data_IF_588599895529
#
_entry.id   IF_588599895529
#
_cell.length_a   1.000
_cell.length_b   1.000
_cell.length_c   1.000
_cell.angle_alpha   90.00
_cell.angle_beta   90.00
_cell.angle_gamma   90.00
#
_symmetry.space_group_name_H-M   'P 1'
#
loop_
_entity.id
_entity.type
_entity.pdbx_description
1 polymer ?
#
# COMPACT_ATOMS: atom_id res chain seq x y z
N UNK A 1 -4.44 42.53 16.49
CA UNK A 1 -5.66 41.35 16.39
C UNK A 1 -4.95 40.00 16.90
N UNK A 2 -5.56 39.57 17.19
CA UNK A 2 -4.94 38.05 17.92
C UNK A 2 -5.23 36.95 17.55
N UNK A 3 -5.99 37.12 15.91
CA UNK A 3 -6.34 35.69 14.99
C UNK A 3 -6.96 34.48 15.58
N UNK A 4 -7.70 34.35 17.01
CA UNK A 4 -8.70 34.05 17.40
C UNK A 4 -9.62 33.99 16.99
N UNK A 5 -10.58 33.03 16.28
CA UNK A 5 -12.03 32.85 15.89
C UNK A 5 -13.03 32.84 17.53
N UNK A 6 -13.30 33.86 17.73
CA UNK A 6 -14.18 33.36 19.19
C UNK A 6 -15.01 32.21 18.97
N UNK A 7 -15.42 31.11 18.37
CA UNK A 7 -16.23 29.88 17.74
C UNK A 7 -15.82 28.81 16.70
N UNK A 8 -15.61 27.90 17.24
CA UNK A 8 -15.32 26.44 16.45
C UNK A 8 -15.74 26.88 14.88
N UNK A 9 -15.38 27.30 14.30
CA UNK A 9 -15.67 27.15 12.70
C UNK A 9 -16.03 25.55 12.19
N UNK A 10 -15.73 24.69 12.60
CA UNK A 10 -16.47 23.15 12.10
C UNK A 10 -17.10 22.72 13.29
N UNK A 11 -17.76 23.47 14.06
CA UNK A 11 -18.80 22.96 14.91
C UNK A 11 -19.78 21.98 14.80
N UNK A 12 -20.16 22.24 13.25
CA UNK A 12 -21.71 21.72 12.65
C UNK A 12 -20.71 20.34 11.53
N UNK A 13 -19.56 20.10 11.09
CA UNK A 13 -18.97 19.46 10.02
C UNK A 13 -19.04 18.07 10.65
N UNK A 14 -19.65 17.63 10.11
CA UNK A 14 -19.89 16.22 9.73
C UNK A 14 -18.88 15.34 8.79
N UNK A 15 -17.48 14.46 9.28
CA UNK A 15 -17.61 14.02 7.66
C UNK A 15 -18.39 12.65 7.91
N UNK A 16 -18.92 12.81 6.32
CA UNK A 16 -19.67 11.41 5.73
C UNK A 16 -18.84 10.68 5.32
N UNK A 17 -18.10 9.60 5.94
CA UNK A 17 -17.19 8.32 5.02
C UNK A 17 -18.09 8.05 3.75
N UNK A 18 -17.25 8.62 2.76
CA UNK A 18 -17.27 7.85 1.63
C UNK A 18 -16.88 6.50 1.59
N UNK A 19 -18.13 5.78 1.07
CA UNK A 19 -18.34 4.41 1.04
C UNK A 19 -17.41 4.02 -0.46
N UNK A 20 -15.69 3.97 -0.36
CA UNK A 20 -14.95 3.73 -1.60
C UNK A 20 -14.65 2.38 -1.69
N UNK A 21 -15.47 1.71 -2.47
CA UNK A 21 -14.82 0.00 -2.85
C UNK A 21 -13.44 0.10 -3.33
N UNK A 22 -12.50 -0.54 -2.57
CA UNK A 22 -11.00 -0.82 -3.11
C UNK A 22 -11.38 -1.80 -3.87
N UNK A 23 -11.16 -1.90 -4.70
CA UNK A 23 -10.95 -3.27 -5.73
C UNK A 23 -9.97 -3.91 -4.89
N UNK A 24 -9.86 -5.57 -5.04
CA UNK A 24 -8.31 -6.32 -4.61
C UNK A 24 -8.69 -7.16 -5.55
N UNK A 25 -7.23 -7.85 -5.93
CA UNK A 25 -7.07 -8.87 -6.50
C UNK A 25 -7.08 -10.23 -6.16
N UNK A 26 -8.13 -11.01 -6.63
CA UNK A 26 -7.83 -12.40 -6.38
C UNK A 26 -6.73 -13.46 -6.84
N UNK A 27 -6.62 -14.60 -6.04
CA UNK A 27 -5.65 -15.31 -6.28
C UNK A 27 -5.31 -15.73 -7.48
N UNK A 28 -6.37 -15.76 -8.74
CA UNK A 28 -6.08 -16.14 -10.06
C UNK A 28 -5.38 -15.00 -10.72
N UNK A 29 -5.69 -13.76 -10.04
CA UNK A 29 -5.29 -12.46 -10.73
C UNK A 29 -3.11 -12.57 -10.18
N UNK A 30 -3.45 -12.80 -8.94
CA UNK A 30 -2.19 -12.77 -8.37
C UNK A 30 -1.46 -13.89 -8.83
N UNK A 31 -1.60 -15.27 -8.85
CA UNK A 31 -0.99 -16.16 -9.71
C UNK A 31 -0.64 -15.51 -11.45
N UNK A 32 -1.52 -14.93 -12.20
CA UNK A 32 -1.37 -14.27 -13.34
C UNK A 32 -0.30 -13.26 -13.58
N UNK A 33 -0.32 -12.61 -12.23
CA UNK A 33 0.65 -11.76 -11.95
C UNK A 33 2.36 -12.20 -11.70
N UNK A 34 2.53 -13.46 -11.04
CA UNK A 34 3.53 -14.04 -10.96
C UNK A 34 3.93 -14.76 -12.11
N UNK A 35 3.19 -15.05 -12.93
CA UNK A 35 3.26 -15.97 -14.27
C UNK A 35 3.61 -15.06 -15.70
N UNK A 36 3.55 -13.55 -15.58
CA UNK A 36 3.41 -12.56 -16.30
C UNK A 36 4.91 -12.92 -17.08
N UNK A 37 4.85 -12.64 -18.53
CA UNK A 37 6.25 -12.43 -18.64
C UNK A 37 6.88 -10.83 -18.90
N UNK A 38 7.70 -10.60 -17.86
CA UNK A 38 8.40 -9.38 -18.01
C UNK A 38 9.53 -9.34 -18.77
N UNK A 39 9.78 -8.37 -19.62
CA UNK A 39 10.82 -7.82 -20.40
C UNK A 39 12.10 -6.85 -19.93
N UNK A 40 11.80 -6.36 -19.10
CA UNK A 40 12.44 -5.25 -18.02
C UNK A 40 12.94 -5.89 -17.00
N UNK A 41 14.27 -6.00 -16.32
CA UNK A 41 15.34 -6.24 -15.02
C UNK A 41 14.24 -5.09 -13.58
N UNK A 42 13.57 -4.28 -14.48
CA UNK A 42 13.00 -2.84 -13.17
C UNK A 42 11.79 -3.72 -13.22
N UNK A 43 10.77 -3.96 -14.17
CA UNK A 43 9.68 -4.67 -13.61
C UNK A 43 9.44 -5.32 -12.98
N UNK A 44 10.69 -6.67 -13.26
CA UNK A 44 10.80 -8.03 -12.83
C UNK A 44 10.39 -7.81 -11.28
N UNK A 45 11.89 -6.89 -10.98
CA UNK A 45 12.31 -6.78 -9.84
C UNK A 45 11.11 -6.09 -9.06
N UNK A 46 10.14 -5.19 -9.79
CA UNK A 46 8.77 -4.64 -9.14
C UNK A 46 7.44 -5.66 -9.28
N UNK A 47 7.48 -6.50 -9.53
CA UNK A 47 6.49 -7.66 -9.54
C UNK A 47 7.30 -8.77 -8.54
N UNK A 48 8.20 -9.36 -8.21
CA UNK A 48 8.65 -9.96 -7.29
C UNK A 48 8.69 -9.16 -5.91
N UNK A 49 8.67 -8.12 -5.52
CA UNK A 49 8.58 -7.04 -4.07
C UNK A 49 7.09 -6.79 -4.33
N UNK A 50 6.16 -6.75 -5.13
CA UNK A 50 4.71 -6.84 -5.12
C UNK A 50 4.39 -8.01 -4.57
N UNK A 51 4.76 -9.53 -5.38
CA UNK A 51 4.60 -10.45 -4.79
C UNK A 51 4.81 -11.02 -3.64
N UNK A 52 6.15 -10.97 -3.12
CA UNK A 52 6.68 -10.94 -1.55
C UNK A 52 5.78 -10.17 -0.59
N UNK A 53 5.50 -8.73 -1.11
CA UNK A 53 4.57 -8.54 0.26
C UNK A 53 3.41 -8.59 0.25
N UNK A 54 2.69 -9.51 -1.01
CA UNK A 54 1.60 -10.33 -1.00
C UNK A 54 1.18 -11.55 -0.34
N UNK A 55 2.46 -12.01 0.06
CA UNK A 55 2.75 -13.11 0.82
C UNK A 55 3.03 -13.07 2.31
N UNK A 56 3.65 -11.60 2.66
CA UNK A 56 4.17 -11.63 3.88
C UNK A 56 3.74 -10.45 4.73
N UNK A 57 2.45 -10.09 4.11
CA UNK A 57 1.74 -8.91 4.37
C UNK A 57 2.47 -7.50 5.18
N UNK A 58 3.56 -7.66 4.03
CA UNK A 58 4.63 -6.10 4.78
C UNK A 58 4.36 -4.98 3.82
N UNK A 59 4.11 -3.81 4.27
CA UNK A 59 3.76 -2.73 3.84
C UNK A 59 5.33 -2.01 2.94
N UNK A 60 4.98 -1.58 1.68
CA UNK A 60 6.48 -1.33 0.54
C UNK A 60 7.35 -0.51 1.82
N UNK A 61 7.16 0.26 2.54
CA UNK A 61 7.84 0.59 3.65
C UNK A 61 8.73 -0.01 4.49
N UNK A 62 7.84 -1.22 5.09
CA UNK A 62 8.81 -2.58 5.74
C UNK A 62 9.37 -3.39 4.59
N UNK A 63 9.14 -3.71 3.64
CA UNK A 63 10.25 -4.37 2.47
C UNK A 63 11.19 -3.07 2.17
N UNK A 64 11.05 -2.09 1.86
CA UNK A 64 12.22 -0.83 1.82
C UNK A 64 13.44 -1.00 2.96
N UNK A 65 12.83 -1.34 3.96
CA UNK A 65 13.38 -1.14 5.12
C UNK A 65 14.50 -2.65 6.01
N UNK A 66 14.22 -3.95 4.96
CA UNK A 66 14.52 -4.96 5.45
C UNK A 66 15.76 -4.76 5.14
N UNK A 67 16.78 -5.69 6.21
CA UNK A 67 17.97 -5.68 6.09
C UNK A 67 18.41 -7.29 5.94
N UNK A 68 19.67 -7.63 5.54
CA UNK A 68 19.79 -9.28 5.89
C UNK A 68 20.26 -9.50 6.69
N UNK A 69 20.46 -8.88 8.47
CA UNK A 69 20.07 -9.41 9.46
C UNK A 69 18.82 -9.98 9.75
N UNK A 70 17.72 -9.56 9.62
CA UNK A 70 16.31 -9.63 9.44
C UNK A 70 15.77 -11.04 8.69
N UNK A 71 16.61 -11.96 7.86
CA UNK A 71 16.67 -12.80 7.06
C UNK A 71 16.75 -14.29 7.82
N UNK A 72 15.89 -14.89 8.45
CA UNK A 72 15.91 -16.23 9.03
C UNK A 72 16.33 -17.48 8.01
N UNK A 73 17.32 -18.10 7.99
CA UNK A 73 17.57 -19.68 7.10
C UNK A 73 17.22 -20.42 7.69
#
# INVERSE_FOLDING_TARGET
>A
NSGALPFNPFAGYINSPESVDRGYLTEREIQTLMEAPVKSGTCELVRDLFIFSVFTGLAYADVKALTTDRLQT
#
